data_IF_780715226439
#
_entry.id   IF_780715226439
#
_cell.length_a   1.000
_cell.length_b   1.000
_cell.length_c   1.000
_cell.angle_alpha   90.00
_cell.angle_beta   90.00
_cell.angle_gamma   90.00
#
_symmetry.space_group_name_H-M   'P 1'
#
loop_
_entity.id
_entity.type
_entity.pdbx_description
1 polymer ?
#
# COMPACT_ATOMS: atom_id res chain seq x y z
N UNK A 1 76.90 56.78 85.04
CA UNK A 1 76.51 58.36 84.90
C UNK A 1 74.93 57.81 84.07
N UNK A 2 74.18 59.13 84.31
CA UNK A 2 72.88 59.22 83.74
C UNK A 2 72.66 58.72 82.49
N UNK A 3 71.49 58.40 81.88
CA UNK A 3 70.25 59.02 81.93
C UNK A 3 68.83 58.00 81.47
N UNK A 4 67.94 58.26 81.47
CA UNK A 4 66.45 57.70 81.36
C UNK A 4 66.34 57.75 79.95
N UNK A 5 64.78 57.20 78.83
CA UNK A 5 63.72 56.70 79.64
C UNK A 5 63.27 55.73 78.39
N UNK A 6 62.08 54.92 79.01
CA UNK A 6 61.02 55.06 79.49
C UNK A 6 60.01 53.86 79.55
N UNK A 7 59.07 53.76 79.80
CA UNK A 7 57.99 52.57 79.83
C UNK A 7 56.50 52.75 79.36
N UNK A 8 55.79 52.07 78.55
CA UNK A 8 54.49 51.42 78.93
C UNK A 8 53.70 50.57 77.70
N UNK A 9 53.42 49.17 78.33
CA UNK A 9 52.44 48.69 77.88
C UNK A 9 51.02 48.63 77.95
N UNK A 10 49.93 48.84 76.95
CA UNK A 10 48.78 48.71 76.75
C UNK A 10 48.02 47.92 76.99
N UNK A 11 46.88 47.23 77.60
CA UNK A 11 46.47 46.05 78.05
C UNK A 11 45.04 46.05 78.22
N UNK A 12 43.85 45.89 76.91
CA UNK A 12 42.72 46.81 77.37
C UNK A 12 41.53 45.22 76.82
N UNK A 13 41.20 44.56 77.72
CA UNK A 13 40.26 43.70 77.00
C UNK A 13 38.41 44.74 77.17
N UNK A 14 37.88 44.24 76.27
CA UNK A 14 36.39 45.22 76.28
C UNK A 14 35.09 43.98 76.95
N UNK A 15 34.67 44.69 78.19
CA UNK A 15 33.42 44.41 78.54
C UNK A 15 32.11 45.24 77.98
N UNK A 16 31.16 45.15 78.48
CA UNK A 16 30.23 45.88 77.34
C UNK A 16 29.89 47.42 78.16
N UNK A 17 30.18 48.33 77.11
CA UNK A 17 30.06 49.82 77.66
C UNK A 17 28.35 49.98 76.96
N UNK A 18 27.92 50.52 78.30
CA UNK A 18 26.41 51.42 78.68
C UNK A 18 26.40 52.34 78.33
N UNK A 19 27.01 53.02 76.84
CA UNK A 19 26.65 54.46 76.27
C UNK A 19 25.37 54.66 76.89
N UNK A 20 25.23 55.76 77.40
CA UNK A 20 23.84 56.69 77.06
C UNK A 20 23.51 57.36 76.17
N UNK A 21 23.41 56.68 74.82
CA UNK A 21 23.09 57.32 73.67
C UNK A 21 22.27 58.50 73.77
N UNK A 22 22.24 60.11 73.20
CA UNK A 22 22.07 61.28 73.05
C UNK A 22 20.48 60.96 72.67
N UNK A 23 19.04 60.78 73.57
CA UNK A 23 18.11 61.20 72.98
C UNK A 23 17.62 62.05 72.66
N UNK A 24 17.40 62.12 71.63
CA UNK A 24 16.71 63.12 70.86
C UNK A 24 14.90 63.09 70.71
N UNK A 25 14.58 63.82 71.36
CA UNK A 25 12.65 63.43 72.02
C UNK A 25 12.53 62.36 72.56
N UNK A 26 13.15 61.68 73.28
CA UNK A 26 13.29 60.59 73.91
C UNK A 26 13.24 59.18 73.55
N UNK A 27 13.96 59.60 72.16
CA UNK A 27 14.17 58.32 71.00
C UNK A 27 15.68 58.19 71.15
N UNK A 28 16.50 56.93 70.95
CA UNK A 28 17.61 56.55 70.85
C UNK A 28 17.88 56.66 69.41
N UNK A 29 19.28 56.77 69.13
CA UNK A 29 19.58 56.68 67.67
C UNK A 29 19.25 55.20 66.68
N UNK A 30 19.34 54.40 67.96
CA UNK A 30 18.66 53.06 67.09
C UNK A 30 17.03 53.18 66.76
N UNK A 31 16.32 53.81 67.57
CA UNK A 31 14.77 53.82 67.59
C UNK A 31 14.77 54.78 66.11
N UNK A 32 15.46 56.13 65.67
CA UNK A 32 15.03 56.69 64.79
C UNK A 32 15.47 55.90 63.45
N UNK A 33 16.44 54.76 63.43
CA UNK A 33 16.47 53.93 62.57
C UNK A 33 15.41 52.77 62.58
N UNK A 34 14.83 52.21 63.50
CA UNK A 34 13.64 51.75 63.39
C UNK A 34 12.47 52.25 62.86
N UNK A 35 11.99 53.66 62.95
CA UNK A 35 10.98 54.94 62.74
C UNK A 35 11.33 54.64 60.88
N UNK A 36 12.65 55.11 60.80
CA UNK A 36 13.07 55.12 59.00
C UNK A 36 13.00 53.89 58.27
N UNK A 37 12.78 52.39 58.73
CA UNK A 37 12.78 51.68 58.35
C UNK A 37 11.42 51.28 58.28
N UNK A 38 10.43 51.56 59.28
CA UNK A 38 8.99 51.77 59.58
C UNK A 38 8.50 52.31 58.54
N UNK A 39 8.74 53.27 58.41
CA UNK A 39 8.51 54.53 56.65
C UNK A 39 8.59 53.68 55.56
N UNK A 40 10.00 53.44 55.21
CA UNK A 40 10.41 52.95 54.27
C UNK A 40 9.22 51.43 53.77
N UNK A 41 9.10 50.48 54.57
CA UNK A 41 8.25 49.18 54.96
C UNK A 41 6.96 49.99 54.37
N UNK A 42 6.63 50.92 54.61
CA UNK A 42 5.20 51.48 54.67
C UNK A 42 4.94 52.08 53.45
N UNK A 43 6.11 52.42 52.92
CA UNK A 43 6.35 53.16 51.50
C UNK A 43 6.19 51.92 50.46
N UNK A 44 7.24 51.09 50.34
CA UNK A 44 6.86 49.73 49.98
C UNK A 44 5.86 48.82 49.77
N UNK A 45 4.72 48.99 50.82
CA UNK A 45 3.90 48.24 50.90
C UNK A 45 2.39 48.97 50.29
N UNK A 46 2.75 50.29 50.41
CA UNK A 46 1.90 51.28 49.74
C UNK A 46 2.17 51.55 47.99
N UNK A 47 3.09 51.74 48.07
CA UNK A 47 3.78 51.13 46.12
C UNK A 47 3.92 49.78 45.87
N UNK A 48 2.86 48.61 46.62
CA UNK A 48 2.61 48.05 46.01
C UNK A 48 3.81 46.76 45.90
N UNK A 49 5.31 47.35 45.68
CA UNK A 49 6.47 46.20 45.63
C UNK A 49 5.88 45.07 45.49
N UNK A 50 5.45 44.33 47.28
CA UNK A 50 5.64 43.13 46.95
C UNK A 50 4.76 42.38 46.15
N UNK A 51 3.48 43.20 45.91
CA UNK A 51 2.48 42.57 44.69
C UNK A 51 3.06 42.60 43.27
N UNK A 52 4.03 43.50 43.08
CA UNK A 52 4.07 43.58 41.43
C UNK A 52 5.63 42.42 41.85
N UNK A 53 6.36 41.93 42.72
CA UNK A 53 7.13 41.03 42.64
C UNK A 53 6.23 39.00 42.74
N UNK A 54 5.20 39.64 43.15
CA UNK A 54 4.47 38.57 43.03
C UNK A 54 3.98 37.58 42.00
N UNK A 55 3.37 39.12 41.36
CA UNK A 55 2.80 38.90 39.81
C UNK A 55 3.54 38.53 38.69
N UNK A 56 5.08 39.37 39.00
CA UNK A 56 5.90 38.78 37.90
C UNK A 56 6.10 37.22 38.24
N UNK A 57 6.73 36.58 39.32
CA UNK A 57 6.53 35.50 39.63
C UNK A 57 5.79 34.54 38.96
N UNK A 58 4.23 35.07 39.45
CA UNK A 58 2.92 34.49 38.83
C UNK A 58 2.85 34.17 37.26
N UNK A 59 3.14 35.51 36.54
CA UNK A 59 3.67 35.46 35.56
C UNK A 59 4.34 34.27 34.68
N UNK A 60 5.38 34.78 35.48
CA UNK A 60 6.67 33.35 35.10
C UNK A 60 6.15 32.09 34.78
N UNK A 61 5.65 31.44 36.06
CA UNK A 61 5.04 30.15 36.34
C UNK A 61 3.16 29.83 35.73
N UNK A 62 2.57 30.91 35.23
CA UNK A 62 2.16 30.87 34.05
C UNK A 62 2.73 30.66 32.68
N UNK A 63 3.62 31.47 32.20
CA UNK A 63 4.41 31.19 31.16
C UNK A 63 5.25 29.82 31.00
N UNK A 64 5.56 29.18 31.85
CA UNK A 64 6.13 27.65 32.19
C UNK A 64 5.25 26.73 32.27
N UNK A 65 3.83 26.94 32.55
CA UNK A 65 2.90 25.97 32.44
C UNK A 65 2.13 25.95 30.96
N UNK A 66 2.07 26.93 30.76
CA UNK A 66 1.81 27.42 28.95
C UNK A 66 2.98 26.56 28.52
N UNK A 67 3.87 26.62 28.14
CA UNK A 67 5.30 26.00 27.79
C UNK A 67 5.23 24.51 27.75
N UNK A 68 4.58 24.06 29.21
CA UNK A 68 4.85 22.65 29.33
C UNK A 68 3.46 22.02 29.04
N UNK A 69 2.36 22.31 28.94
CA UNK A 69 1.30 22.07 27.87
C UNK A 69 1.38 22.22 26.76
N UNK A 70 1.56 23.20 25.83
CA UNK A 70 2.26 23.01 24.84
C UNK A 70 2.88 21.98 24.17
N UNK A 71 4.19 21.75 25.04
CA UNK A 71 4.99 20.73 24.71
C UNK A 71 4.48 19.17 25.12
N UNK A 72 3.90 19.15 26.38
CA UNK A 72 2.85 17.50 26.36
C UNK A 72 1.42 17.36 24.78
N UNK A 73 1.27 18.70 24.77
CA UNK A 73 0.19 18.23 23.32
C UNK A 73 0.86 18.28 22.42
N UNK A 74 2.04 18.82 21.83
CA UNK A 74 2.93 18.50 20.85
C UNK A 74 3.21 17.08 20.51
N UNK A 75 4.00 16.80 21.60
CA UNK A 75 4.24 14.71 22.68
C UNK A 75 3.44 14.16 21.89
N UNK A 76 1.96 14.22 22.36
CA UNK A 76 0.51 13.72 21.80
C UNK A 76 0.24 13.35 21.01
N UNK A 77 0.61 14.78 20.03
CA UNK A 77 0.34 14.85 18.61
C UNK A 77 1.42 13.92 18.34
N UNK A 78 2.32 13.55 18.53
CA UNK A 78 3.65 13.28 17.82
C UNK A 78 3.42 11.59 18.10
N UNK A 79 3.55 11.36 19.37
CA UNK A 79 2.83 9.89 19.23
C UNK A 79 1.74 9.75 18.87
N UNK A 80 0.52 10.10 18.38
CA UNK A 80 -0.47 9.65 18.01
C UNK A 80 -0.45 9.80 15.86
N UNK A 81 0.47 10.51 15.64
CA UNK A 81 0.91 10.31 14.56
C UNK A 81 2.06 9.50 14.21
N UNK A 82 2.90 8.90 15.03
CA UNK A 82 3.67 7.84 15.21
C UNK A 82 3.12 6.15 15.29
N UNK A 83 1.90 6.88 15.88
CA UNK A 83 0.50 5.45 16.08
C UNK A 83 -0.09 4.96 14.50
N UNK A 84 -0.52 6.13 13.94
CA UNK A 84 -1.11 6.41 12.87
C UNK A 84 -0.04 5.63 11.62
N UNK A 85 0.47 6.13 11.61
CA UNK A 85 1.87 5.71 10.24
C UNK A 85 2.46 4.43 10.97
N UNK A 86 2.76 4.14 11.82
CA UNK A 86 2.36 2.35 12.07
C UNK A 86 1.36 1.38 11.77
N UNK A 87 0.27 2.20 11.88
CA UNK A 87 -0.98 1.08 11.51
C UNK A 87 -0.67 1.35 10.11
N UNK A 88 -0.99 2.26 9.23
CA UNK A 88 -0.70 2.58 8.06
C UNK A 88 0.17 1.65 7.27
N UNK A 89 1.37 1.62 7.97
CA UNK A 89 2.10 0.65 7.72
C UNK A 89 1.78 -0.57 7.37
N UNK A 90 1.79 -1.04 8.31
CA UNK A 90 0.79 -2.39 8.61
C UNK A 90 0.17 -2.91 7.81
N UNK A 91 -0.56 -1.78 7.51
CA UNK A 91 -1.77 -2.27 6.52
C UNK A 91 -1.77 -2.15 5.10
N UNK A 92 -0.86 -1.39 4.53
CA UNK A 92 -0.30 -1.13 3.18
C UNK A 92 0.27 -2.65 3.14
N UNK A 93 1.62 -2.93 4.29
CA UNK A 93 2.16 -4.52 4.04
C UNK A 93 1.18 -5.45 4.02
N UNK A 94 0.09 -5.27 4.64
CA UNK A 94 -1.03 -6.75 4.56
C UNK A 94 -1.57 -6.45 3.14
N UNK A 95 -2.33 -5.27 2.81
CA UNK A 95 -2.82 -4.78 1.27
C UNK A 95 -2.05 -5.19 0.14
N UNK A 96 -0.45 -4.88 0.17
CA UNK A 96 0.30 -5.62 -0.61
C UNK A 96 0.44 -6.94 -0.82
N UNK A 97 0.45 -7.67 -0.04
CA UNK A 97 0.53 -9.15 0.18
C UNK A 97 -0.87 -9.68 -0.48
N UNK A 98 -1.68 -8.99 0.21
CA UNK A 98 -3.56 -9.46 -0.34
C UNK A 98 -3.49 -9.13 -1.47
N UNK A 99 -3.19 -8.04 -2.59
CA UNK A 99 -2.95 -7.99 -3.60
C UNK A 99 -1.96 -8.75 -4.49
N UNK A 100 -0.89 -9.74 -4.11
CA UNK A 100 0.12 -10.53 -4.65
C UNK A 100 -0.49 -11.66 -4.86
N UNK A 101 -1.26 -12.36 -3.65
CA UNK A 101 -1.89 -13.51 -2.95
C UNK A 101 -3.40 -13.50 -3.87
N UNK A 102 -4.08 -12.37 -4.22
CA UNK A 102 -4.89 -12.60 -5.34
C UNK A 102 -4.96 -12.17 -6.70
N UNK A 103 -3.78 -12.13 -7.00
CA UNK A 103 -3.14 -11.71 -8.35
C UNK A 103 -2.77 -13.27 -8.63
N UNK A 104 -1.73 -13.95 -8.03
CA UNK A 104 -1.52 -15.65 -7.99
C UNK A 104 -2.81 -16.10 -8.13
N UNK A 105 -3.79 -15.96 -7.30
CA UNK A 105 -5.02 -16.68 -7.55
C UNK A 105 -5.90 -17.14 -8.90
N UNK A 106 -5.85 -15.42 -9.13
CA UNK A 106 -6.38 -15.02 -10.67
C UNK A 106 -5.34 -15.80 -11.62
N UNK A 107 -4.07 -15.66 -11.46
CA UNK A 107 -2.87 -16.25 -12.81
C UNK A 107 -3.12 -17.68 -12.78
N UNK A 108 -3.43 -18.45 -11.76
CA UNK A 108 -3.76 -19.85 -11.44
C UNK A 108 -4.89 -19.96 -12.27
N UNK A 109 -5.77 -19.56 -12.00
CA UNK A 109 -7.30 -19.63 -12.35
C UNK A 109 -7.22 -19.73 -14.00
N UNK A 110 -7.16 -18.56 -14.52
CA UNK A 110 -6.54 -17.77 -16.04
C UNK A 110 -5.83 -19.06 -16.99
N UNK A 111 -4.38 -19.44 -16.15
CA UNK A 111 -3.72 -20.80 -16.63
C UNK A 111 -4.52 -21.89 -17.09
N UNK A 112 -5.06 -22.46 -15.88
CA UNK A 112 -6.27 -23.37 -15.70
C UNK A 112 -7.19 -23.51 -17.00
N UNK A 113 -8.38 -21.91 -16.97
CA UNK A 113 -8.76 -21.64 -17.92
C UNK A 113 -8.01 -21.82 -19.50
N UNK A 114 -7.01 -21.77 -19.86
CA UNK A 114 -6.43 -20.68 -21.22
C UNK A 114 -6.25 -22.40 -21.46
N UNK A 115 -5.32 -22.98 -20.58
CA UNK A 115 -5.36 -24.72 -21.03
C UNK A 115 -6.33 -25.50 -21.11
N UNK A 116 -7.87 -25.28 -20.79
CA UNK A 116 -8.53 -25.93 -20.95
C UNK A 116 -9.47 -25.30 -22.38
N UNK A 117 -9.04 -23.84 -22.28
CA UNK A 117 -10.06 -23.48 -23.61
C UNK A 117 -9.31 -23.76 -25.15
N UNK A 118 -7.50 -23.86 -24.86
CA UNK A 118 -6.61 -24.54 -26.23
C UNK A 118 -6.70 -25.53 -26.22
N UNK A 119 -7.21 -26.83 -25.37
CA UNK A 119 -6.93 -28.49 -25.18
C UNK A 119 -8.25 -28.53 -26.52
N UNK A 120 -9.83 -27.54 -25.53
CA UNK A 120 -10.75 -27.16 -26.84
C UNK A 120 -10.81 -27.02 -28.09
N UNK A 121 -9.71 -26.57 -28.40
CA UNK A 121 -9.75 -25.15 -29.45
C UNK A 121 -8.61 -26.55 -30.25
N UNK A 122 -8.46 -27.16 -29.83
CA UNK A 122 -7.12 -28.78 -30.46
C UNK A 122 -7.96 -29.78 -30.54
N UNK A 123 -8.57 -29.60 -29.90
CA UNK A 123 -10.07 -31.14 -30.10
C UNK A 123 -10.92 -30.67 -31.24
N UNK A 124 -11.46 -29.36 -31.18
CA UNK A 124 -12.38 -29.09 -32.44
C UNK A 124 -11.58 -28.98 -34.10
N UNK A 125 -9.94 -28.31 -34.11
CA UNK A 125 -9.27 -28.52 -35.16
C UNK A 125 -9.21 -30.00 -35.51
N UNK A 126 -8.77 -30.95 -34.76
CA UNK A 126 -8.36 -32.18 -34.76
C UNK A 126 -10.06 -33.10 -35.87
N UNK A 127 -11.24 -32.44 -35.14
CA UNK A 127 -11.96 -33.32 -35.61
C UNK A 127 -12.66 -32.71 -37.06
N UNK A 128 -12.38 -31.01 -37.18
CA UNK A 128 -12.62 -30.25 -38.60
C UNK A 128 -11.67 -31.08 -39.32
N UNK A 129 -10.49 -31.59 -39.30
CA UNK A 129 -9.40 -31.95 -39.71
C UNK A 129 -10.17 -33.09 -40.65
N UNK A 130 -10.26 -34.19 -39.94
CA UNK A 130 -10.86 -36.04 -39.65
C UNK A 130 -12.40 -35.80 -40.43
N UNK A 131 -13.06 -34.96 -40.29
CA UNK A 131 -14.42 -34.75 -41.11
C UNK A 131 -14.16 -33.95 -42.58
N UNK A 132 -13.31 -33.40 -42.69
CA UNK A 132 -12.50 -33.06 -44.25
C UNK A 132 -11.27 -34.10 -44.61
N UNK A 133 -10.74 -34.87 -43.92
CA UNK A 133 -10.51 -36.09 -44.92
C UNK A 133 -11.18 -37.23 -44.98
N UNK A 134 -12.52 -37.55 -44.31
CA UNK A 134 -13.30 -38.24 -44.63
C UNK A 134 -14.37 -37.85 -45.68
N UNK A 135 -14.64 -36.35 -45.75
CA UNK A 135 -15.27 -35.80 -47.19
C UNK A 135 -14.70 -35.89 -48.33
N UNK A 136 -12.72 -35.77 -48.29
CA UNK A 136 -11.82 -36.08 -48.99
C UNK A 136 -11.92 -37.30 -49.76
N UNK A 137 -11.87 -38.37 -48.93
CA UNK A 137 -11.80 -39.79 -48.69
C UNK A 137 -12.66 -40.50 -49.89
N UNK A 138 -14.51 -40.14 -49.59
CA UNK A 138 -15.47 -40.00 -50.25
C UNK A 138 -15.64 -39.96 -51.20
N UNK A 139 -14.91 -38.61 -51.82
CA UNK A 139 -15.16 -37.93 -53.08
C UNK A 139 -13.79 -38.70 -53.94
N UNK A 140 -12.79 -39.16 -53.07
CA UNK A 140 -11.95 -39.70 -54.22
C UNK A 140 -12.46 -41.36 -54.45
N UNK A 141 -12.93 -41.63 -53.67
CA UNK A 141 -13.85 -43.15 -53.98
C UNK A 141 -14.52 -43.12 -55.44
N UNK A 142 -15.86 -41.79 -55.05
CA UNK A 142 -16.40 -41.29 -56.07
C UNK A 142 -16.21 -41.27 -57.36
N UNK A 143 -15.15 -40.72 -57.32
CA UNK A 143 -14.00 -40.42 -58.37
C UNK A 143 -13.31 -41.50 -59.36
N UNK A 144 -12.63 -42.39 -58.55
CA UNK A 144 -12.61 -43.73 -58.56
C UNK A 144 -13.64 -44.85 -59.01
N UNK A 145 -14.29 -44.24 -58.58
CA UNK A 145 -15.49 -45.66 -59.36
C UNK A 145 -16.23 -45.04 -60.43
N UNK A 146 -16.15 -43.97 -60.63
CA UNK A 146 -16.94 -43.12 -61.96
C UNK A 146 -15.70 -43.59 -63.30
N UNK A 147 -14.12 -42.94 -62.80
CA UNK A 147 -13.59 -43.23 -63.77
C UNK A 147 -13.14 -44.84 -64.09
N UNK A 148 -13.87 -45.85 -63.16
CA UNK A 148 -13.39 -47.11 -63.50
C UNK A 148 -14.62 -47.34 -64.50
N UNK A 149 -15.90 -46.96 -63.96
CA UNK A 149 -16.89 -47.12 -65.11
C UNK A 149 -17.23 -46.91 -66.68
N UNK A 150 -16.58 -45.52 -66.44
CA UNK A 150 -15.83 -44.88 -67.82
C UNK A 150 -14.54 -45.70 -68.71
N UNK A 151 -13.87 -46.17 -68.09
CA UNK A 151 -13.15 -47.16 -68.59
C UNK A 151 -13.66 -48.39 -69.18
N UNK A 152 -14.48 -49.11 -68.13
CA UNK A 152 -14.79 -50.40 -68.10
C UNK A 152 -15.93 -50.14 -69.52
N UNK A 153 -16.63 -49.36 -69.37
CA UNK A 153 -17.33 -48.53 -70.90
C UNK A 153 -16.92 -48.11 -72.11
N UNK A 154 -16.01 -47.60 -71.75
CA UNK A 154 -15.17 -47.54 -73.42
C UNK A 154 -14.31 -48.91 -73.86
N UNK A 155 -14.33 -49.63 -72.79
CA UNK A 155 -13.72 -51.35 -73.32
C UNK A 155 -14.63 -52.23 -73.59
N UNK A 156 -16.18 -52.07 -73.23
CA UNK A 156 -17.02 -52.23 -73.30
C UNK A 156 -17.23 -51.90 -75.10
N UNK A 157 -17.56 -51.09 -75.39
CA UNK A 157 -17.66 -50.50 -76.62
C UNK A 157 -16.83 -50.95 -77.94
N UNK A 158 -15.43 -50.58 -77.47
CA UNK A 158 -14.61 -50.96 -78.62
C UNK A 158 -14.69 -52.46 -78.56
N UNK A 159 -14.47 -53.68 -77.53
CA UNK A 159 -15.30 -54.55 -77.81
C UNK A 159 -16.31 -55.26 -78.83
N UNK A 160 -17.32 -54.42 -78.40
CA UNK A 160 -18.63 -54.30 -78.74
C UNK A 160 -18.12 -54.26 -80.55
N UNK A 161 -17.32 -53.02 -80.77
CA UNK A 161 -17.16 -52.71 -82.39
C UNK A 161 -16.02 -53.76 -83.07
N UNK A 162 -15.28 -54.12 -82.12
CA UNK A 162 -14.70 -55.16 -82.92
C UNK A 162 -14.88 -56.42 -82.98
N UNK A 163 -16.35 -56.97 -82.86
CA UNK A 163 -16.95 -58.17 -82.34
C UNK A 163 -18.52 -58.19 -83.23
N UNK A 164 -19.17 -57.23 -83.42
CA UNK A 164 -20.25 -56.98 -84.28
C UNK A 164 -19.81 -56.43 -85.24
N UNK A 165 -20.46 -58.02 -86.00
CA UNK A 165 -20.92 -58.23 -87.37
C UNK A 165 -22.31 -57.87 -88.09
N UNK A 166 -22.67 -58.07 -88.88
CA UNK A 166 -24.10 -58.50 -89.47
C UNK A 166 -24.62 -59.87 -89.49
N UNK A 167 -23.85 -60.65 -88.85
CA UNK A 167 -24.50 -61.92 -88.28
C UNK A 167 -25.06 -61.95 -87.23
N UNK A 168 -24.57 -60.66 -85.67
CA UNK A 168 -24.58 -60.67 -84.54
C UNK A 168 -26.00 -59.86 -84.77
N UNK A 169 -26.23 -58.58 -85.52
CA UNK A 169 -27.56 -57.63 -85.41
C UNK A 169 -28.87 -58.52 -85.61
N UNK A 170 -28.48 -59.60 -86.46
CA UNK A 170 -29.82 -59.85 -86.59
C UNK A 170 -30.82 -60.80 -85.66
N UNK A 171 -30.04 -61.94 -84.67
CA UNK A 171 -30.39 -62.19 -83.58
C UNK A 171 -30.50 -61.58 -82.36
N UNK A 172 -29.80 -59.99 -82.64
CA UNK A 172 -30.36 -59.18 -81.70
C UNK A 172 -31.66 -58.35 -82.42
N UNK A 173 -31.37 -58.22 -83.04
CA UNK A 173 -32.92 -57.56 -83.52
C UNK A 173 -34.23 -58.40 -83.27
N UNK A 174 -33.92 -59.84 -83.96
CA UNK A 174 -34.87 -60.98 -83.66
C UNK A 174 -35.56 -60.77 -81.98
N UNK A 175 -34.45 -60.43 -80.99
CA UNK A 175 -34.94 -60.21 -79.50
C UNK A 175 -35.78 -59.27 -78.88
N UNK A 176 -35.32 -58.17 -79.76
CA UNK A 176 -35.54 -57.38 -78.89
C UNK A 176 -37.27 -56.66 -79.87
N UNK A 177 -37.15 -57.21 -81.06
CA UNK A 177 -38.66 -57.72 -81.58
C UNK A 177 -39.70 -58.53 -81.03
N UNK A 178 -38.69 -60.03 -80.69
CA UNK A 178 -39.51 -60.87 -79.60
C UNK A 178 -39.60 -60.43 -77.81
N UNK A 179 -38.89 -59.35 -77.91
CA UNK A 179 -38.96 -58.89 -76.49
C UNK A 179 -40.11 -57.67 -76.09
N UNK A 180 -40.59 -56.87 -77.09
CA UNK A 180 -41.28 -55.60 -77.68
C UNK A 180 -42.46 -56.55 -77.42
N UNK A 181 -42.78 -58.03 -78.74
CA UNK A 181 -44.13 -58.61 -78.45
C UNK A 181 -44.27 -59.31 -77.68
N UNK A 182 -43.42 -59.31 -76.66
CA UNK A 182 -43.82 -60.12 -74.93
C UNK A 182 -44.14 -59.13 -74.01
N UNK A 183 -44.04 -57.78 -74.13
CA UNK A 183 -44.61 -56.60 -73.44
C UNK A 183 -46.02 -57.22 -72.95
N UNK A 184 -46.77 -57.76 -72.20
CA UNK A 184 -47.97 -58.50 -71.88
C UNK A 184 -47.74 -59.14 -69.97
#
# INVERSE_FOLDING_TARGET
>A
MAETHASTLANGAVAPEHHEAPTAFGISAPGFVALSMIVVIGLMIWQKVPAMIAKALDSRIGTIRAQLDEANRLRAEAEALLADAKKRSAASAGDAAAIIAHAEAEAKTMLAKAEADAAELTARRARMAEDKIAAAERGAIAEVRARAADAATRAATQIITDRHDAGADKPLVDRTIAGLARVN
#
